data_IF_965905906446
#
_entry.id   IF_965905906446
#
_cell.length_a   1.000
_cell.length_b   1.000
_cell.length_c   1.000
_cell.angle_alpha   90.00
_cell.angle_beta   90.00
_cell.angle_gamma   90.00
#
_symmetry.space_group_name_H-M   'P 1'
#
loop_
_entity.id
_entity.type
_entity.pdbx_description
1 polymer ?
#
# COMPACT_ATOMS: atom_id res chain seq x y z
N UNK A 1 6.24 -5.94 10.84
CA UNK A 1 5.11 -5.36 10.12
C UNK A 1 3.87 -6.12 9.95
N UNK A 2 3.28 -5.15 9.35
CA UNK A 2 1.55 -5.75 9.11
C UNK A 2 1.19 -4.33 7.86
N UNK A 3 0.43 -5.68 6.80
CA UNK A 3 0.33 -5.34 5.51
C UNK A 3 -1.14 -5.16 5.55
N UNK A 4 -1.46 -4.32 4.13
CA UNK A 4 -2.91 -3.66 3.92
C UNK A 4 -2.24 -3.77 2.50
N UNK A 5 -3.31 -4.86 1.77
CA UNK A 5 -3.30 -4.40 0.59
C UNK A 5 -4.76 -4.52 -0.01
N UNK A 6 -4.58 -3.34 -1.34
CA UNK A 6 -6.61 -3.13 -1.59
C UNK A 6 -5.87 -2.85 -3.31
N UNK A 7 -6.88 -3.83 -3.85
CA UNK A 7 -7.37 -4.03 -4.89
C UNK A 7 -8.11 -3.11 -5.78
N UNK A 8 -8.07 -2.21 -6.29
CA UNK A 8 -9.31 -2.39 -7.57
C UNK A 8 -9.43 -1.93 -8.98
N UNK A 9 -10.33 -2.20 -9.80
CA UNK A 9 -10.87 -1.78 -11.24
C UNK A 9 -11.43 -1.10 -11.77
N UNK A 10 -10.47 -0.10 -12.80
CA UNK A 10 -11.28 1.05 -12.81
C UNK A 10 -11.96 1.09 -13.94
N UNK A 11 -13.06 1.92 -14.45
CA UNK A 11 -13.79 1.72 -15.61
C UNK A 11 -13.07 1.62 -16.74
N UNK A 12 -11.59 2.29 -17.23
CA UNK A 12 -11.03 2.67 -18.04
C UNK A 12 -9.73 2.99 -17.77
N UNK A 13 -8.71 2.74 -18.94
CA UNK A 13 -7.28 3.05 -18.22
C UNK A 13 -6.81 4.51 -18.04
N UNK A 14 -8.17 5.31 -18.41
CA UNK A 14 -7.65 6.76 -18.39
C UNK A 14 -8.57 7.21 -16.83
N UNK A 15 -9.43 6.00 -16.39
CA UNK A 15 -10.26 6.43 -15.03
C UNK A 15 -8.72 6.02 -13.65
N UNK A 16 -7.83 4.64 -14.18
CA UNK A 16 -6.93 4.42 -13.31
C UNK A 16 -5.82 5.31 -13.42
N UNK A 17 -5.72 5.99 -14.04
CA UNK A 17 -4.71 7.07 -14.00
C UNK A 17 -5.24 7.98 -12.73
N UNK A 18 -6.16 8.65 -13.33
CA UNK A 18 -6.89 9.70 -12.61
C UNK A 18 -7.44 9.32 -11.12
N UNK A 19 -7.49 8.10 -10.33
CA UNK A 19 -7.05 7.16 -9.55
C UNK A 19 -5.84 7.37 -8.71
N UNK A 20 -4.84 7.34 -9.32
CA UNK A 20 -3.55 7.28 -8.60
C UNK A 20 -3.26 9.04 -8.84
N UNK A 21 -4.03 9.57 -9.47
CA UNK A 21 -3.21 10.72 -9.72
C UNK A 21 -3.93 11.24 -7.72
N UNK A 22 -5.42 10.96 -7.89
CA UNK A 22 -5.94 11.37 -6.36
C UNK A 22 -5.07 10.70 -5.44
N UNK A 23 -4.76 9.35 -5.43
CA UNK A 23 -3.76 9.01 -4.61
C UNK A 23 -2.92 9.13 -3.99
N UNK A 24 -2.47 9.48 -4.91
CA UNK A 24 -0.95 10.37 -4.74
C UNK A 24 -0.55 12.18 -4.39
N UNK A 25 -1.92 12.87 -4.53
CA UNK A 25 -2.16 14.14 -3.92
C UNK A 25 -2.95 14.21 -3.18
N UNK A 26 -3.82 13.58 -2.96
CA UNK A 26 -4.63 13.46 -1.84
C UNK A 26 -4.91 12.34 -0.98
N UNK A 27 -4.32 11.43 -0.86
CA UNK A 27 -4.36 10.27 0.10
C UNK A 27 -3.16 9.92 0.67
N UNK A 28 -2.02 10.23 -0.13
CA UNK A 28 -0.76 9.44 0.77
C UNK A 28 -0.33 10.52 1.74
N UNK A 29 -0.79 11.85 1.42
CA UNK A 29 -0.10 12.85 2.44
C UNK A 29 -0.91 12.67 3.59
N UNK A 30 -2.13 12.33 3.85
CA UNK A 30 -3.24 12.05 5.10
C UNK A 30 -2.57 10.55 5.59
N UNK A 31 -2.09 9.94 4.77
CA UNK A 31 -1.79 8.22 5.09
C UNK A 31 -0.04 8.62 6.14
N UNK A 32 0.10 9.46 5.49
CA UNK A 32 2.19 9.75 6.14
C UNK A 32 1.42 10.51 7.53
N UNK A 33 0.41 10.72 7.81
CA UNK A 33 0.35 11.22 9.31
C UNK A 33 -0.60 10.38 9.87
N UNK A 34 -0.86 9.36 9.56
CA UNK A 34 -1.55 8.20 10.56
C UNK A 34 -0.63 7.65 11.38
N UNK A 35 -0.66 7.00 12.36
CA UNK A 35 0.03 6.78 13.78
C UNK A 35 0.15 4.89 13.35
N UNK A 36 1.23 4.62 13.00
CA UNK A 36 2.20 3.23 12.25
C UNK A 36 2.27 3.40 11.32
N UNK A 37 2.20 4.71 10.44
CA UNK A 37 2.28 4.26 9.13
C UNK A 37 3.72 3.89 8.72
N UNK A 38 4.20 2.89 8.09
CA UNK A 38 5.68 2.67 7.80
C UNK A 38 5.54 3.24 6.04
N UNK A 39 4.52 2.87 5.44
CA UNK A 39 5.20 2.53 3.75
C UNK A 39 3.98 2.60 2.66
N UNK A 40 3.94 3.46 1.45
CA UNK A 40 2.45 2.84 0.76
C UNK A 40 3.71 3.03 -0.62
N UNK A 41 2.72 2.16 -1.14
CA UNK A 41 3.34 1.55 -2.30
C UNK A 41 1.74 1.55 -3.67
N UNK A 42 1.54 2.00 -4.56
CA UNK A 42 0.70 2.39 -5.45
C UNK A 42 0.90 1.77 -6.28
N UNK A 43 0.62 0.84 -7.30
CA UNK A 43 0.94 -0.19 -8.72
C UNK A 43 -0.23 0.10 -9.03
N UNK A 44 0.01 0.90 -10.72
CA UNK A 44 -0.64 0.81 -11.68
C UNK A 44 -0.78 -0.16 -12.43
N UNK A 45 -1.44 -1.19 -12.95
CA UNK A 45 -1.44 -2.48 -14.46
C UNK A 45 -0.98 -1.56 -15.92
N UNK A 46 0.18 -2.04 -16.20
CA UNK A 46 0.60 -1.26 -17.62
C UNK A 46 -0.37 -1.58 -18.55
N UNK A 47 -0.89 -0.83 -19.24
CA UNK A 47 -1.84 -0.88 -20.26
C UNK A 47 -3.13 -1.69 -20.01
N UNK A 48 -3.72 -1.16 -18.57
CA UNK A 48 -4.09 -2.06 -17.97
C UNK A 48 -5.36 -1.01 -17.18
N UNK A 49 -6.14 -1.80 -16.36
CA UNK A 49 -7.29 -0.97 -15.59
C UNK A 49 -6.89 -1.07 -14.08
N UNK A 50 -6.22 -1.68 -13.64
CA UNK A 50 -6.15 -2.59 -12.38
C UNK A 50 -5.08 -1.72 -11.47
N UNK A 51 -6.05 -1.38 -10.24
CA UNK A 51 -4.58 -0.79 -9.14
C UNK A 51 -4.39 -1.85 -8.18
N UNK A 52 -3.03 -1.69 -7.51
CA UNK A 52 -2.94 -2.31 -6.26
C UNK A 52 -2.03 -0.89 -5.58
N UNK A 53 -2.85 -1.35 -4.17
CA UNK A 53 -2.22 -0.34 -2.91
C UNK A 53 -1.64 -1.33 -2.08
N UNK A 54 -0.41 -1.18 -1.28
CA UNK A 54 0.18 -2.06 -0.08
C UNK A 54 0.92 -0.70 0.24
N UNK A 55 -0.62 -0.72 1.45
CA UNK A 55 0.29 -0.03 3.00
C UNK A 55 1.48 -0.54 3.71
N UNK A 56 2.27 -0.20 4.98
CA UNK A 56 2.64 -1.39 6.08
C UNK A 56 2.59 -0.35 6.79
N UNK A 57 2.39 -1.17 7.84
CA UNK A 57 1.77 -0.37 9.50
C UNK A 57 2.71 -1.38 10.18
N UNK A 58 3.21 -0.74 11.31
CA UNK A 58 3.94 -1.01 12.48
C UNK A 58 3.10 -2.19 13.14
N UNK A 59 2.17 -2.08 13.17
CA UNK A 59 1.41 -3.42 14.00
C UNK A 59 -0.26 -3.13 13.08
N UNK A 60 -0.62 -4.46 13.60
CA UNK A 60 -2.00 -4.61 13.35
C UNK A 60 -3.15 -3.86 13.13
N UNK A 61 -2.71 -3.26 14.85
CA UNK A 61 -3.75 -2.47 15.45
C UNK A 61 -4.01 -1.41 14.45
N UNK A 62 -2.47 -0.82 14.37
CA UNK A 62 -2.58 0.83 13.31
C UNK A 62 -3.09 0.47 12.39
N UNK A 63 -3.24 -1.23 11.88
CA UNK A 63 -3.28 -1.04 10.15
C UNK A 63 -5.15 -1.21 10.49
N UNK A 64 -5.38 -1.94 11.00
CA UNK A 64 -7.08 -1.75 11.37
C UNK A 64 -7.31 -0.43 11.87
N UNK A 65 -6.81 0.35 12.79
CA UNK A 65 -7.30 1.64 12.73
C UNK A 65 -7.54 2.72 11.55
N UNK A 66 -6.90 2.61 10.60
CA UNK A 66 -7.08 3.39 9.47
C UNK A 66 -8.04 2.84 8.57
N UNK A 67 -8.12 1.07 8.62
CA UNK A 67 -9.22 0.30 7.78
C UNK A 67 -10.37 1.23 7.97
N UNK A 68 -10.61 1.54 9.40
CA UNK A 68 -11.81 1.77 9.96
C UNK A 68 -12.25 3.22 10.12
N UNK A 69 -10.84 4.22 9.72
CA UNK A 69 -11.51 5.24 9.71
C UNK A 69 -12.00 6.38 8.73
N UNK A 70 -12.28 7.36 8.97
CA UNK A 70 -13.10 8.27 8.11
C UNK A 70 -12.05 8.54 6.91
N UNK A 71 -10.58 8.61 7.08
CA UNK A 71 -9.69 8.85 6.39
C UNK A 71 -10.27 8.19 5.28
N UNK A 72 -10.17 6.80 5.33
CA UNK A 72 -10.18 5.72 4.28
C UNK A 72 -11.42 5.79 3.78
N UNK A 73 -12.39 6.15 4.61
CA UNK A 73 -14.01 6.01 4.09
C UNK A 73 -14.43 7.59 2.92
N UNK A 74 -13.45 8.29 3.21
CA UNK A 74 -13.56 10.05 2.73
C UNK A 74 -12.73 9.39 1.08
N UNK A 75 -11.72 8.46 0.99
CA UNK A 75 -11.15 8.39 0.61
C UNK A 75 -11.94 7.41 -0.84
N UNK A 76 -12.49 6.22 0.14
CA UNK A 76 -13.20 5.48 -0.92
C UNK A 76 -14.49 6.26 -1.63
N UNK A 77 -15.17 7.17 -1.04
CA UNK A 77 -16.27 7.97 -1.50
C UNK A 77 -15.86 9.15 -2.31
N UNK A 78 -14.62 9.42 -2.73
CA UNK A 78 -13.96 10.21 -3.33
C UNK A 78 -13.73 9.70 -4.68
N UNK A 79 -13.39 8.15 -4.83
CA UNK A 79 -12.88 7.39 -6.10
C UNK A 79 -14.02 6.42 -6.24
N UNK A 80 -14.65 6.29 -5.55
CA UNK A 80 -15.74 4.69 -6.17
C UNK A 80 -16.50 5.26 -7.49
N UNK A 81 -16.25 6.49 -7.91
CA UNK A 81 -17.21 6.68 -9.44
C UNK A 81 -15.86 5.98 -10.24
N UNK A 82 -14.70 5.83 -10.06
CA UNK A 82 -14.12 5.54 -10.81
C UNK A 82 -13.71 4.14 -11.42
N UNK A 83 -14.47 3.26 -10.11
CA UNK A 83 -14.27 2.21 -10.04
C UNK A 83 -15.45 1.09 -10.57
N UNK A 84 -15.20 -0.45 -11.05
CA UNK A 84 -15.95 -1.30 -11.41
C UNK A 84 -16.37 -1.80 -10.04
N UNK A 85 -16.97 -2.08 -8.84
CA UNK A 85 -17.61 -2.35 -7.91
C UNK A 85 -16.70 -1.88 -6.70
N UNK A 86 -16.32 -3.24 -5.87
CA UNK A 86 -15.92 -2.35 -4.35
C UNK A 86 -14.14 -3.22 -4.62
N UNK A 87 -13.37 -2.09 -3.90
CA UNK A 87 -12.28 -2.66 -3.54
C UNK A 87 -12.12 -3.82 -2.76
N UNK A 88 -11.32 -4.67 -3.42
CA UNK A 88 -10.83 -5.76 -2.50
C UNK A 88 -10.14 -5.58 -1.66
N UNK A 89 -9.94 -5.78 -0.61
CA UNK A 89 -9.20 -5.69 0.60
C UNK A 89 -8.60 -6.72 1.39
N UNK A 90 -6.85 -7.06 1.95
CA UNK A 90 -6.73 -8.19 2.24
C UNK A 90 -5.57 -7.68 3.18
N UNK A 91 -5.50 -8.38 4.34
CA UNK A 91 -4.61 -7.98 5.42
C UNK A 91 -3.81 -9.07 5.39
N UNK A 92 -2.15 -8.92 5.63
CA UNK A 92 -1.16 -9.66 6.03
C UNK A 92 -0.12 -9.36 6.86
N UNK A 93 -0.01 -10.46 7.65
CA UNK A 93 1.40 -10.38 8.36
C UNK A 93 2.69 -10.31 7.64
N UNK A 94 3.35 -9.19 8.02
CA UNK A 94 4.48 -8.96 6.96
C UNK A 94 5.97 -9.66 7.43
N UNK A 95 6.44 -10.64 7.24
CA UNK A 95 7.76 -11.35 7.61
C UNK A 95 9.18 -11.21 6.67
N UNK A 96 8.86 -10.39 5.35
CA UNK A 96 9.56 -10.08 4.60
C UNK A 96 10.51 -9.51 5.32
N UNK A 97 9.73 -8.10 5.93
CA UNK A 97 10.97 -7.33 6.60
C UNK A 97 11.77 -7.54 7.54
N UNK A 98 11.56 -8.49 9.15
CA UNK A 98 12.38 -9.10 9.39
C UNK A 98 13.49 -9.10 8.92
N UNK A 99 13.01 -10.82 7.95
CA UNK A 99 14.21 -11.52 7.25
C UNK A 99 14.99 -10.06 6.19
N UNK A 100 14.71 -9.34 5.57
CA UNK A 100 15.73 -8.35 5.18
C UNK A 100 16.48 -7.97 6.27
N UNK A 101 16.19 -7.30 7.23
CA UNK A 101 16.62 -7.30 8.53
C UNK A 101 18.35 -8.23 8.54
N UNK A 102 17.62 -9.37 9.00
CA UNK A 102 18.61 -10.59 9.40
C UNK A 102 19.18 -10.54 8.15
N UNK A 103 18.77 -10.56 6.80
CA UNK A 103 19.77 -10.66 5.23
C UNK A 103 20.88 -9.29 6.10
N UNK A 104 20.88 -8.26 5.96
CA UNK A 104 21.62 -7.04 5.97
C UNK A 104 22.27 -7.25 6.81
N UNK A 105 22.13 -7.91 8.38
CA UNK A 105 22.70 -8.20 9.12
C UNK A 105 23.96 -9.13 8.62
N UNK A 106 23.64 -10.36 8.34
CA UNK A 106 24.26 -11.13 7.58
C UNK A 106 25.83 -10.86 6.63
N UNK A 107 24.90 -9.91 5.45
CA UNK A 107 25.57 -9.47 5.00
C UNK A 107 26.81 -7.75 5.21
N UNK A 108 26.88 -7.25 6.26
CA UNK A 108 27.52 -6.85 7.26
C UNK A 108 28.45 -7.43 7.59
N UNK A 109 28.17 -8.42 8.22
CA UNK A 109 28.98 -9.59 8.64
C UNK A 109 30.06 -10.36 7.52
N UNK A 110 29.74 -10.50 6.31
CA UNK A 110 30.40 -10.89 5.34
C UNK A 110 30.75 -9.96 4.37
N UNK A 111 30.98 -8.77 4.71
CA UNK A 111 30.94 -7.74 3.84
C UNK A 111 32.46 -7.81 2.97
N UNK A 112 33.86 -9.28 2.69
CA UNK A 112 34.70 -9.42 1.93
C UNK A 112 33.67 -10.37 1.47
N UNK A 113 33.00 -10.73 1.21
CA UNK A 113 32.46 -12.05 0.65
C UNK A 113 31.80 -11.35 -0.89
N UNK A 114 32.36 -11.62 -1.68
CA UNK A 114 31.42 -11.27 -2.89
C UNK A 114 30.33 -11.58 -2.85
N UNK A 115 29.72 -11.54 -3.61
CA UNK A 115 28.49 -12.89 -3.52
C UNK A 115 28.14 -12.41 -4.40
N UNK A 116 28.76 -12.87 -4.70
CA UNK A 116 28.48 -13.10 -5.38
C UNK A 116 27.17 -13.28 -5.54
#
# INVERSE_FOLDING_TARGET
MYARMVIGEANSEEQVHEFARIYTTEVLPELEKEPGFASARLMVEEDGRMAVSLTLWKTREDCVHYHTSKVYRRFVARTQHLLIGDFVVKLFKDFSREQENVAAQLRCHESGRTND
#
